data_IF_946618405538
#
_entry.id   IF_946618405538
#
_cell.length_a   1.000
_cell.length_b   1.000
_cell.length_c   1.000
_cell.angle_alpha   90.00
_cell.angle_beta   90.00
_cell.angle_gamma   90.00
#
_symmetry.space_group_name_H-M   'P 1'
#
loop_
_entity.id
_entity.type
_entity.pdbx_description
1 polymer ?
#
# COMPACT_ATOMS: atom_id res chain seq x y z
N UNK A 1 12.27 10.51 -20.14
CA UNK A 1 12.82 9.74 -18.87
C UNK A 1 11.68 9.24 -18.09
N UNK A 2 12.21 7.57 -17.79
CA UNK A 2 10.55 7.10 -16.70
C UNK A 2 10.61 7.66 -15.38
N UNK A 3 9.78 7.52 -14.33
CA UNK A 3 9.50 7.97 -13.09
C UNK A 3 8.54 6.86 -12.39
N UNK A 4 9.12 6.75 -11.16
CA UNK A 4 7.66 6.10 -10.53
C UNK A 4 7.43 7.23 -9.46
N UNK A 5 6.13 7.36 -8.96
CA UNK A 5 5.59 8.10 -8.26
C UNK A 5 4.86 7.40 -6.97
N UNK A 6 5.32 7.88 -6.24
CA UNK A 6 4.84 6.92 -4.62
C UNK A 6 3.88 8.41 -3.92
N UNK A 7 3.44 7.44 -2.64
CA UNK A 7 2.85 8.25 -1.93
C UNK A 7 3.58 9.56 -1.15
N UNK A 8 4.82 9.16 -1.13
CA UNK A 8 5.62 10.18 -0.23
C UNK A 8 6.73 10.93 -1.49
N UNK A 9 6.52 11.06 -3.05
CA UNK A 9 7.39 11.26 -3.54
C UNK A 9 7.92 10.57 -4.84
N UNK A 10 8.20 11.19 -6.01
CA UNK A 10 8.39 11.02 -6.92
C UNK A 10 9.81 10.60 -6.80
N UNK A 11 10.58 8.94 -7.52
CA UNK A 11 11.96 8.08 -7.37
C UNK A 11 12.30 7.83 -8.91
N UNK A 12 13.29 7.44 -8.78
CA UNK A 12 14.01 6.89 -9.97
C UNK A 12 13.58 5.69 -9.96
N UNK A 13 13.24 5.02 -11.12
CA UNK A 13 12.80 3.60 -11.08
C UNK A 13 13.97 2.88 -11.13
N UNK A 14 15.04 3.36 -10.97
CA UNK A 14 16.23 1.95 -10.42
C UNK A 14 16.21 1.89 -9.41
N UNK A 15 15.80 3.03 -8.17
CA UNK A 15 15.79 2.78 -6.61
C UNK A 15 14.53 2.18 -6.10
N UNK A 16 14.01 1.62 -7.12
CA UNK A 16 12.79 1.04 -6.24
C UNK A 16 13.14 0.08 -5.48
N UNK A 17 13.69 -1.14 -5.61
CA UNK A 17 14.06 -2.29 -5.12
C UNK A 17 13.19 -3.38 -5.00
N UNK A 18 13.62 -4.71 -4.25
CA UNK A 18 12.18 -5.42 -4.71
C UNK A 18 11.18 -4.84 -4.32
N UNK A 19 10.04 -5.08 -5.22
CA UNK A 19 8.47 -4.45 -5.02
C UNK A 19 7.50 -5.55 -4.74
N UNK A 20 6.85 -5.76 -3.96
CA UNK A 20 5.27 -5.95 -3.80
C UNK A 20 4.45 -5.38 -4.94
N UNK A 21 4.01 -6.23 -5.84
CA UNK A 21 3.64 -5.46 -7.35
C UNK A 21 1.86 -5.28 -7.03
N UNK A 22 1.15 -6.21 -6.12
CA UNK A 22 0.05 -6.08 -5.97
C UNK A 22 -0.46 -6.18 -4.29
N UNK A 23 -1.09 -4.85 -3.53
CA UNK A 23 -1.89 -5.27 -1.72
C UNK A 23 -2.87 -4.19 -2.04
N UNK A 24 -3.45 -4.49 -0.90
CA UNK A 24 -4.40 -3.73 -0.19
C UNK A 24 -4.03 -3.27 1.09
N UNK A 25 -3.50 -1.94 1.21
CA UNK A 25 -3.45 -1.50 2.80
C UNK A 25 -4.81 -1.45 3.53
N UNK A 26 -5.84 -1.34 2.47
CA UNK A 26 -7.24 -0.41 2.95
C UNK A 26 -8.02 -1.04 2.18
N UNK A 27 -9.24 -1.88 2.71
CA UNK A 27 -10.01 -2.52 1.53
C UNK A 27 -11.21 -2.45 1.96
N UNK A 28 -12.56 -1.26 1.85
CA UNK A 28 -13.77 -1.61 2.45
C UNK A 28 -14.51 -2.12 1.32
N UNK A 29 -14.89 -3.38 1.08
CA UNK A 29 -16.13 -3.86 -0.64
C UNK A 29 -17.45 -3.96 0.40
N UNK A 30 -18.64 -3.37 -0.17
CA UNK A 30 -19.74 -3.87 -0.28
C UNK A 30 -20.27 -5.85 -0.34
N UNK A 31 -19.17 -6.09 -1.57
CA UNK A 31 -19.15 -7.82 -1.82
C UNK A 31 -18.59 -8.70 -1.08
N UNK A 32 -18.08 -7.38 0.25
CA UNK A 32 -17.27 -8.49 1.41
C UNK A 32 -17.60 -8.04 2.72
N UNK A 33 -18.81 -8.04 3.57
CA UNK A 33 -19.30 -7.81 4.44
C UNK A 33 -18.29 -8.41 5.45
N UNK A 34 -17.61 -7.96 6.75
CA UNK A 34 -16.88 -8.49 7.38
C UNK A 34 -15.27 -8.82 7.16
N UNK A 35 -15.16 -8.44 6.00
CA UNK A 35 -13.49 -8.70 5.46
C UNK A 35 -12.82 -7.26 5.36
N UNK A 36 -13.41 -5.92 6.25
CA UNK A 36 -12.80 -5.06 5.80
C UNK A 36 -11.49 -4.75 6.54
N UNK A 37 -10.59 -4.31 5.19
CA UNK A 37 -9.47 -3.75 5.78
C UNK A 37 -9.16 -2.70 6.06
N UNK A 38 -9.48 -2.13 7.02
CA UNK A 38 -10.37 -0.53 7.57
C UNK A 38 -9.16 -0.30 8.90
N UNK A 39 -8.81 -0.94 9.77
CA UNK A 39 -7.78 -0.53 10.89
C UNK A 39 -6.29 0.15 10.81
N UNK A 40 -6.00 0.79 10.78
CA UNK A 40 -4.74 1.53 10.31
C UNK A 40 -3.54 0.73 11.00
N UNK A 41 -4.08 0.93 13.01
CA UNK A 41 -2.72 -0.02 13.59
C UNK A 41 -2.74 -1.16 13.04
N UNK A 42 -3.68 -2.47 12.67
CA UNK A 42 -2.98 -3.59 11.75
C UNK A 42 -2.92 -3.69 10.38
N UNK A 43 -2.96 -2.18 9.55
CA UNK A 43 -2.49 -2.32 8.40
C UNK A 43 -0.82 -2.20 8.74
N UNK A 44 -0.55 -1.10 9.44
CA UNK A 44 0.77 -0.55 9.93
C UNK A 44 1.60 -1.41 10.50
N UNK A 45 1.34 -2.66 11.23
CA UNK A 45 2.12 -3.99 11.68
C UNK A 45 2.42 -4.86 10.66
N UNK A 46 1.57 -5.11 9.40
CA UNK A 46 1.50 -6.15 8.08
C UNK A 46 2.68 -5.21 7.80
N UNK A 47 2.20 -3.58 7.51
CA UNK A 47 3.29 -3.03 6.53
C UNK A 47 4.68 -3.40 6.75
N UNK A 48 4.97 -3.26 8.33
CA UNK A 48 6.36 -3.07 9.10
C UNK A 48 6.75 -4.64 8.96
N UNK A 49 6.10 -5.89 8.74
CA UNK A 49 6.49 -7.15 8.46
C UNK A 49 6.71 -7.63 7.33
N UNK A 50 5.91 -6.80 6.36
CA UNK A 50 6.56 -6.70 4.73
C UNK A 50 7.96 -6.03 4.32
N UNK A 51 8.11 -4.67 5.11
CA UNK A 51 9.28 -4.10 5.40
C UNK A 51 10.74 -5.08 5.35
N UNK A 52 10.09 -5.96 6.84
CA UNK A 52 10.99 -6.76 7.42
C UNK A 52 10.82 -8.05 6.46
N UNK A 53 10.98 -8.63 5.69
CA UNK A 53 10.86 -9.55 4.80
C UNK A 53 11.61 -9.23 3.71
N UNK A 54 12.45 -8.08 3.51
CA UNK A 54 12.90 -7.52 2.36
C UNK A 54 12.51 -7.01 1.25
N UNK A 55 11.00 -6.13 1.12
CA UNK A 55 10.29 -5.78 0.03
C UNK A 55 10.85 -4.13 0.34
N UNK A 56 11.37 -3.43 -0.72
CA UNK A 56 11.60 -2.07 -0.42
C UNK A 56 10.31 -1.03 -1.24
N UNK A 57 9.34 -1.68 -1.59
CA UNK A 57 8.36 -0.86 -1.65
C UNK A 57 7.16 -2.02 -2.45
N UNK A 58 6.07 -1.55 -2.14
CA UNK A 58 4.60 -2.03 -2.63
C UNK A 58 3.98 -1.20 -3.39
N UNK A 59 3.10 -1.48 -4.15
CA UNK A 59 1.83 -1.55 -4.94
C UNK A 59 0.26 -1.17 -4.26
N UNK A 60 -0.30 -0.51 -3.72
CA UNK A 60 -1.46 -0.69 -3.34
C UNK A 60 -2.41 -0.08 -4.59
N UNK A 61 -3.27 -2.05 -4.72
CA UNK A 61 -3.97 -1.87 -5.92
C UNK A 61 -5.49 -1.39 -5.57
N UNK A 62 -5.45 -0.48 -4.41
CA UNK A 62 -6.97 0.00 -3.92
C UNK A 62 -7.53 0.58 -4.89
N UNK A 63 -8.99 0.75 -5.67
CA UNK A 63 -9.53 1.02 -6.60
C UNK A 63 -10.31 2.25 -5.61
N UNK A 64 -10.53 3.48 -6.51
CA UNK A 64 -11.80 4.09 -5.79
C UNK A 64 -13.06 3.58 -5.87
N UNK A 65 -13.85 3.14 -4.52
CA UNK A 65 -14.74 2.70 -4.23
C UNK A 65 -14.87 1.75 -3.43
N UNK A 66 -13.71 1.18 -3.10
CA UNK A 66 -13.40 0.06 -2.35
C UNK A 66 -12.33 0.26 -0.74
N UNK A 67 -12.11 1.71 -1.04
CA UNK A 67 -11.48 2.52 0.52
C UNK A 67 -10.18 2.60 0.12
N UNK A 68 -9.90 3.00 -0.68
CA UNK A 68 -8.60 3.36 -1.42
C UNK A 68 -8.60 5.30 -0.40
N UNK A 69 -7.16 4.99 0.93
CA UNK A 69 -7.12 5.86 1.59
C UNK A 69 -5.50 6.32 1.66
N UNK A 70 -5.27 7.28 0.29
CA UNK A 70 -3.30 7.07 0.15
C UNK A 70 -2.82 8.23 1.54
N UNK A 71 -3.62 9.01 2.09
CA UNK A 71 -3.21 10.08 3.07
C UNK A 71 -3.00 9.17 4.47
N UNK A 72 -3.85 8.02 4.61
CA UNK A 72 -3.12 6.91 5.56
C UNK A 72 -2.05 6.33 4.99
N UNK A 73 -2.08 5.81 3.94
CA UNK A 73 -0.93 4.70 3.61
C UNK A 73 0.42 5.63 3.50
N UNK A 74 0.51 7.00 3.47
CA UNK A 74 1.36 7.67 4.21
C UNK A 74 2.41 7.69 5.05
N UNK A 75 1.19 7.83 5.85
CA UNK A 75 2.03 7.74 7.16
C UNK A 75 1.94 5.88 8.23
N UNK A 76 1.79 5.52 7.21
CA UNK A 76 2.45 4.01 7.48
C UNK A 76 3.83 3.28 7.39
#
# INVERSE_FOLDING_TARGET
MSMVRTVLGDLDPASLGPTNAHEHVFQVSPMLPGEELADPERSGREIALLAGSGFSAMIDATPIGLGRRPGDVRRI
#
